data_IF_604157801907
#
_entry.id   IF_604157801907
#
_cell.length_a   1.000
_cell.length_b   1.000
_cell.length_c   1.000
_cell.angle_alpha   90.00
_cell.angle_beta   90.00
_cell.angle_gamma   90.00
#
_symmetry.space_group_name_H-M   'P 1'
#
loop_
_entity.id
_entity.type
_entity.pdbx_description
1 polymer ?
#
# COMPACT_ATOMS: atom_id res chain seq x y z
N UNK A 1 44.95 -40.24 -37.56
CA UNK A 1 44.28 -39.35 -36.37
C UNK A 1 42.97 -39.40 -35.26
N UNK A 2 44.44 -39.36 -34.18
CA UNK A 2 43.59 -39.67 -33.08
C UNK A 2 44.57 -39.46 -31.95
N UNK A 3 44.94 -38.02 -31.17
CA UNK A 3 44.97 -37.98 -29.67
C UNK A 3 44.63 -37.14 -29.22
N UNK A 4 43.39 -36.79 -28.54
CA UNK A 4 43.30 -35.84 -28.13
C UNK A 4 43.63 -35.82 -26.72
N UNK A 5 45.12 -35.23 -26.12
CA UNK A 5 45.48 -35.77 -24.80
C UNK A 5 45.57 -33.39 -24.56
N UNK A 6 44.02 -33.24 -23.70
CA UNK A 6 44.39 -32.02 -23.02
C UNK A 6 44.66 -32.66 -21.94
N UNK A 7 46.06 -32.03 -21.47
CA UNK A 7 46.98 -32.54 -20.13
C UNK A 7 47.00 -30.98 -19.40
N UNK A 8 45.68 -30.82 -19.00
CA UNK A 8 45.31 -29.65 -18.02
C UNK A 8 46.35 -29.70 -16.92
N UNK A 9 47.28 -28.65 -17.13
CA UNK A 9 48.06 -28.76 -15.72
C UNK A 9 47.91 -27.73 -15.06
N UNK A 10 48.03 -27.91 -13.19
CA UNK A 10 47.32 -27.91 -11.95
C UNK A 10 47.61 -26.43 -11.87
N UNK A 11 47.82 -25.82 -13.07
CA UNK A 11 47.59 -24.20 -13.26
C UNK A 11 46.63 -23.99 -13.67
N UNK A 12 46.28 -24.64 -14.96
CA UNK A 12 45.02 -25.37 -16.19
C UNK A 12 44.12 -25.29 -15.15
N UNK A 13 43.55 -26.04 -14.27
CA UNK A 13 42.84 -26.88 -13.38
C UNK A 13 42.22 -25.56 -12.40
N UNK A 14 43.47 -24.69 -11.65
CA UNK A 14 42.84 -23.67 -10.66
C UNK A 14 41.88 -22.84 -11.92
N UNK A 15 43.02 -22.38 -12.82
CA UNK A 15 42.23 -21.22 -13.60
C UNK A 15 40.62 -21.42 -13.83
N UNK A 16 40.20 -22.57 -14.66
CA UNK A 16 39.29 -23.19 -14.82
C UNK A 16 38.41 -23.29 -13.96
N UNK A 17 38.58 -24.03 -12.62
CA UNK A 17 37.45 -23.52 -11.03
C UNK A 17 37.65 -22.19 -10.63
N UNK A 18 38.84 -20.97 -10.65
CA UNK A 18 38.18 -20.15 -10.57
C UNK A 18 37.47 -19.14 -11.79
N UNK A 19 37.59 -19.83 -12.70
CA UNK A 19 36.22 -19.19 -13.81
C UNK A 19 35.10 -20.02 -13.77
N UNK A 20 34.88 -20.68 -13.29
CA UNK A 20 33.71 -21.60 -12.96
C UNK A 20 33.10 -20.85 -11.53
N UNK A 21 33.40 -20.92 -10.72
CA UNK A 21 33.36 -20.18 -9.40
C UNK A 21 32.96 -18.64 -9.73
N UNK A 22 33.78 -17.47 -10.23
CA UNK A 22 33.41 -16.56 -10.59
C UNK A 22 32.08 -16.27 -11.64
N UNK A 23 31.97 -17.04 -12.51
CA UNK A 23 30.66 -17.17 -13.54
C UNK A 23 29.15 -17.82 -12.79
N UNK A 24 29.65 -18.59 -11.55
CA UNK A 24 28.27 -19.27 -10.48
C UNK A 24 28.51 -18.01 -9.14
N UNK A 25 29.20 -17.76 -9.31
CA UNK A 25 28.80 -15.81 -8.04
C UNK A 25 28.16 -14.81 -8.95
N UNK A 26 28.77 -14.45 -10.56
CA UNK A 26 28.18 -13.85 -11.17
C UNK A 26 25.95 -14.06 -11.05
N UNK A 27 26.17 -15.48 -11.19
CA UNK A 27 24.50 -16.01 -11.67
C UNK A 27 23.98 -16.39 -10.41
N UNK A 28 24.60 -16.37 -9.13
CA UNK A 28 23.59 -16.82 -7.92
C UNK A 28 23.62 -14.97 -7.78
N UNK A 29 24.81 -14.12 -8.04
CA UNK A 29 23.92 -12.64 -7.56
C UNK A 29 22.81 -11.83 -8.44
N UNK A 30 21.94 -12.75 -9.28
CA UNK A 30 21.01 -12.08 -10.33
C UNK A 30 20.00 -12.97 -10.41
N UNK A 31 19.97 -13.62 -9.14
CA UNK A 31 18.57 -14.42 -9.43
C UNK A 31 17.70 -13.77 -8.28
N UNK A 32 17.08 -12.58 -8.07
CA UNK A 32 16.33 -11.93 -7.65
C UNK A 32 14.84 -12.47 -7.56
N UNK A 33 14.28 -13.42 -6.82
CA UNK A 33 13.10 -14.19 -6.92
C UNK A 33 11.55 -12.87 -6.79
N UNK A 34 12.06 -11.93 -6.92
CA UNK A 34 10.91 -10.45 -6.16
C UNK A 34 10.39 -9.92 -7.37
N UNK A 35 10.78 -10.36 -8.74
CA UNK A 35 9.96 -9.69 -10.35
C UNK A 35 8.92 -9.72 -10.28
N UNK A 36 8.25 -11.41 -10.14
CA UNK A 36 6.66 -11.13 -10.05
C UNK A 36 6.07 -10.99 -9.17
N UNK A 37 6.45 -10.48 -7.71
CA UNK A 37 6.00 -10.15 -6.90
C UNK A 37 5.55 -8.15 -7.42
N UNK A 38 6.84 -7.98 -7.88
CA UNK A 38 6.50 -6.45 -7.93
C UNK A 38 5.64 -5.60 -8.82
N UNK A 39 5.59 -6.90 -10.04
CA UNK A 39 4.54 -6.57 -11.23
C UNK A 39 3.04 -6.55 -10.58
N UNK A 40 2.84 -7.35 -9.92
CA UNK A 40 1.51 -7.09 -9.24
C UNK A 40 1.17 -5.81 -8.33
N UNK A 41 2.23 -5.83 -7.69
CA UNK A 41 2.52 -4.28 -6.45
C UNK A 41 1.94 -2.91 -7.88
N UNK A 42 2.60 -3.24 -8.74
CA UNK A 42 2.61 -2.09 -9.42
C UNK A 42 1.32 -2.07 -10.40
N UNK A 43 0.56 -3.01 -10.95
CA UNK A 43 -0.37 -3.08 -11.57
C UNK A 43 -1.76 -2.23 -10.79
N UNK A 44 -2.14 -2.12 -9.90
CA UNK A 44 -3.40 -1.10 -9.50
C UNK A 44 -3.20 -0.19 -8.97
N UNK A 45 -3.06 0.90 -10.04
CA UNK A 45 -2.23 2.43 -9.07
C UNK A 45 -3.50 2.78 -7.66
N UNK A 46 -4.88 2.47 -7.96
CA UNK A 46 -5.53 3.51 -6.61
C UNK A 46 -6.50 1.73 -6.44
N UNK A 47 -6.02 0.71 -5.52
CA UNK A 47 -6.74 -0.44 -4.98
C UNK A 47 -7.87 -0.48 -3.96
N UNK A 48 -7.41 0.91 -3.08
CA UNK A 48 -8.21 1.14 -1.94
C UNK A 48 -8.55 2.25 -1.86
N UNK A 49 -9.86 2.43 -1.11
CA UNK A 49 -10.66 3.49 -1.38
C UNK A 49 -10.96 3.67 0.47
N UNK A 50 -10.76 4.94 1.28
CA UNK A 50 -10.53 4.65 2.69
C UNK A 50 -11.93 5.75 2.95
N UNK A 51 -13.00 4.97 3.58
CA UNK A 51 -13.75 5.21 4.13
C UNK A 51 -13.80 5.72 5.92
N UNK A 52 -14.48 6.58 6.54
CA UNK A 52 -14.65 6.53 8.21
C UNK A 52 -15.79 6.97 7.68
N UNK A 53 -16.65 7.01 9.13
CA UNK A 53 -17.76 7.40 9.35
C UNK A 53 -17.90 8.13 10.77
N UNK A 54 -18.39 9.47 10.72
CA UNK A 54 -18.29 9.93 11.63
C UNK A 54 -19.55 10.90 11.67
N UNK A 55 -20.23 11.22 12.84
CA UNK A 55 -21.21 12.67 13.66
C UNK A 55 -21.10 13.80 13.15
N UNK A 56 -22.55 14.74 13.12
CA UNK A 56 -22.36 15.97 13.13
C UNK A 56 -21.81 16.80 14.59
N UNK A 57 -20.76 16.47 15.60
CA UNK A 57 -20.08 16.83 16.29
C UNK A 57 -18.91 17.74 16.71
N UNK A 58 -18.53 18.77 17.29
CA UNK A 58 -17.27 19.05 17.16
C UNK A 58 -16.09 18.07 17.85
N UNK A 59 -16.72 17.13 18.20
CA UNK A 59 -15.77 15.98 19.10
C UNK A 59 -15.10 15.51 17.61
N UNK A 60 -15.88 14.91 16.20
CA UNK A 60 -15.28 14.56 15.10
C UNK A 60 -14.98 15.48 14.55
N UNK A 61 -15.27 16.19 13.93
CA UNK A 61 -14.48 17.70 13.33
C UNK A 61 -13.39 17.92 13.74
N UNK A 62 -12.68 18.14 14.39
CA UNK A 62 -11.25 17.78 15.13
C UNK A 62 -10.29 16.76 15.06
N UNK A 63 -10.98 15.36 15.17
CA UNK A 63 -10.69 14.23 14.28
C UNK A 63 -10.70 14.27 13.25
N UNK A 64 -11.19 14.49 12.80
CA UNK A 64 -11.67 14.81 10.61
C UNK A 64 -10.52 15.62 10.66
N UNK A 65 -9.91 16.68 11.12
CA UNK A 65 -9.02 17.53 10.86
C UNK A 65 -7.41 16.69 10.96
N UNK A 66 -7.71 16.39 12.19
CA UNK A 66 -6.49 15.52 12.63
C UNK A 66 -6.16 14.32 11.37
N UNK A 67 -6.71 13.15 11.38
CA UNK A 67 -6.91 12.24 10.21
C UNK A 67 -6.68 12.43 8.76
N UNK A 68 -6.95 13.98 8.47
CA UNK A 68 -7.09 14.42 7.17
C UNK A 68 -5.38 14.38 6.97
N UNK A 69 -4.97 15.65 7.92
CA UNK A 69 -3.38 15.96 8.02
C UNK A 69 -2.66 14.48 8.34
N UNK A 70 -2.87 13.65 8.61
CA UNK A 70 -2.67 12.35 8.92
C UNK A 70 -2.29 11.80 7.75
N UNK A 71 -3.40 11.53 7.07
CA UNK A 71 -3.08 10.24 5.46
C UNK A 71 -2.86 11.46 4.76
N UNK A 72 -2.80 12.79 4.56
CA UNK A 72 -1.98 13.53 3.51
C UNK A 72 -0.65 13.11 3.92
N UNK A 73 0.21 13.74 5.16
CA UNK A 73 0.87 13.54 5.93
C UNK A 73 1.71 11.65 5.35
N UNK A 74 1.18 10.59 5.84
CA UNK A 74 1.74 9.53 5.72
C UNK A 74 1.87 9.15 4.20
N UNK A 75 1.40 9.33 3.31
CA UNK A 75 1.25 9.27 1.90
C UNK A 75 0.57 8.02 1.63
N UNK A 76 -0.72 7.64 2.17
CA UNK A 76 -1.97 6.71 1.93
C UNK A 76 -2.52 7.10 0.39
N UNK A 77 -2.08 5.83 -0.18
CA UNK A 77 -2.64 5.97 -1.47
C UNK A 77 -4.38 5.78 -1.84
N UNK A 78 -4.83 6.49 -2.76
CA UNK A 78 -6.23 6.33 -3.21
C UNK A 78 -7.44 7.73 -2.03
N UNK A 79 -8.36 7.60 -3.11
CA UNK A 79 -9.46 8.50 -2.45
C UNK A 79 -9.70 8.31 -1.00
N UNK A 80 -10.06 9.20 -0.53
CA UNK A 80 -10.67 9.08 1.21
C UNK A 80 -12.05 9.95 1.13
N UNK A 81 -12.93 9.13 1.37
CA UNK A 81 -14.47 9.59 1.62
C UNK A 81 -15.20 9.65 2.99
N UNK A 82 -15.90 10.85 3.91
CA UNK A 82 -16.19 10.66 5.30
C UNK A 82 -17.72 10.41 4.96
N UNK A 83 -18.05 9.73 6.04
CA UNK A 83 -19.81 9.05 5.43
C UNK A 83 -19.88 9.74 7.11
N UNK A 84 -20.76 11.16 6.88
CA UNK A 84 -21.40 11.85 8.00
C UNK A 84 -23.04 11.47 8.18
N UNK A 85 -22.99 10.81 9.31
CA UNK A 85 -24.37 10.40 10.01
C UNK A 85 -24.83 11.67 10.59
N UNK A 86 -26.18 12.27 10.55
CA UNK A 86 -26.39 13.03 11.24
C UNK A 86 -27.79 13.29 11.34
N UNK A 87 -28.89 13.80 12.52
CA UNK A 87 -29.95 14.18 12.61
C UNK A 87 -29.99 15.44 11.89
N UNK A 88 -31.38 15.74 11.29
CA UNK A 88 -32.05 16.35 10.42
C UNK A 88 -31.48 18.11 11.15
N UNK A 89 -32.23 17.85 12.33
CA UNK A 89 -31.61 19.11 13.53
C UNK A 89 -30.01 19.47 13.59
N UNK A 90 -29.63 18.51 13.94
CA UNK A 90 -27.46 18.68 13.73
C UNK A 90 -27.41 19.56 12.38
N UNK A 91 -27.85 18.42 11.28
CA UNK A 91 -27.22 19.30 9.99
C UNK A 91 -27.22 20.34 9.48
N UNK A 92 -28.82 21.35 10.06
CA UNK A 92 -29.08 22.17 9.95
C UNK A 92 -28.30 23.43 10.63
N UNK A 93 -27.49 22.94 11.44
CA UNK A 93 -26.74 24.01 12.21
C UNK A 93 -25.12 23.45 12.41
N UNK A 94 -25.09 22.53 11.36
CA UNK A 94 -23.86 21.81 11.24
C UNK A 94 -22.85 22.70 9.92
N UNK A 95 -21.51 23.37 10.46
CA UNK A 95 -20.56 24.20 9.16
C UNK A 95 -19.45 23.56 8.96
N UNK A 96 -19.14 21.87 9.15
CA UNK A 96 -18.20 21.37 8.98
C UNK A 96 -17.78 20.35 7.73
N UNK A 97 -18.82 20.69 7.05
CA UNK A 97 -18.88 19.64 5.57
C UNK A 97 -17.41 19.97 4.62
N UNK A 98 -16.99 21.03 4.74
CA UNK A 98 -15.79 21.00 3.47
C UNK A 98 -14.66 21.02 4.84
N UNK A 99 -14.56 20.00 5.69
CA UNK A 99 -13.32 19.49 6.15
C UNK A 99 -13.11 18.47 5.85
N UNK A 100 -13.45 17.25 4.98
CA UNK A 100 -13.00 16.53 4.19
C UNK A 100 -13.93 16.29 3.02
N UNK A 101 -13.79 15.03 1.73
CA UNK A 101 -14.62 14.83 0.74
C UNK A 101 -15.40 14.34 1.66
N UNK A 102 -17.15 14.77 1.37
CA UNK A 102 -18.04 14.34 2.63
C UNK A 102 -19.10 13.63 1.67
N UNK A 103 -20.13 12.13 1.99
CA UNK A 103 -21.23 12.01 1.41
C UNK A 103 -22.17 11.75 2.69
N UNK A 104 -23.08 12.45 2.75
CA UNK A 104 -24.10 12.52 3.59
C UNK A 104 -24.86 11.06 3.60
N UNK A 105 -24.88 10.51 4.94
CA UNK A 105 -25.80 8.79 5.15
C UNK A 105 -26.84 9.55 6.33
N UNK A 106 -27.84 8.61 5.92
CA UNK A 106 -28.94 8.32 6.89
C UNK A 106 -28.10 8.00 8.73
N UNK A 107 -29.15 9.32 9.42
CA UNK A 107 -28.12 9.19 10.89
C UNK A 107 -28.83 7.70 11.53
N UNK A 108 -27.72 7.26 11.72
CA UNK A 108 -27.65 5.80 12.48
C UNK A 108 -27.24 6.24 13.82
N UNK A 109 -27.38 7.66 14.30
CA UNK A 109 -26.99 8.36 15.84
C UNK A 109 -27.74 7.98 17.04
N UNK A 110 -29.18 7.23 16.29
CA UNK A 110 -30.29 6.36 16.70
C UNK A 110 -30.55 4.79 16.53
N UNK A 111 -30.73 4.00 16.98
CA UNK A 111 -30.94 2.57 16.59
C UNK A 111 -32.58 2.94 16.44
N UNK A 112 -32.79 2.51 14.97
CA UNK A 112 -34.44 2.38 14.47
C UNK A 112 -35.52 1.65 15.30
N UNK A 113 -34.52 0.45 16.17
CA UNK A 113 -35.46 -0.54 16.56
C UNK A 113 -35.75 -0.35 18.13
N UNK A 114 -34.37 0.09 18.80
CA UNK A 114 -34.00 0.10 20.02
C UNK A 114 -34.02 1.77 20.78
N UNK A 115 -33.89 2.60 20.30
CA UNK A 115 -33.49 3.73 20.21
C UNK A 115 -32.21 4.46 20.97
N UNK A 116 -31.15 3.25 21.38
CA UNK A 116 -29.86 3.50 21.99
C UNK A 116 -29.05 4.25 21.15
#
# INVERSE_FOLDING_TARGET
MGDLGMGMDKVGMVMAMVVIVVAAMAIVGRCDPSESNRDMVRRAPWRIHTLFSVECQDYFDWQTVGLMHSFRKSGQPGPITRLLSCTDEEMKAYRGMDLAPTFRVPSMSRHPKTGD
#
